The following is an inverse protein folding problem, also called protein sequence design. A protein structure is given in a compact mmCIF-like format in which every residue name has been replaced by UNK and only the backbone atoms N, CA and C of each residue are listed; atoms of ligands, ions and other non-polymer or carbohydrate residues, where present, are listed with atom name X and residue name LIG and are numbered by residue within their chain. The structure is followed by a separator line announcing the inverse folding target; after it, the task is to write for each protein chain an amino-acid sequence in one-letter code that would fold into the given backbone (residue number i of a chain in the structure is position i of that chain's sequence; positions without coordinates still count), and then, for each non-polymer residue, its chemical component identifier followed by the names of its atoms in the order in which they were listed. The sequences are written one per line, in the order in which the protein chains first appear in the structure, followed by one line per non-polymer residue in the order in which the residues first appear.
data_IF_466376289132
#
_entry.id   IF_466376289132
#
_cell.length_a   1.000
_cell.length_b   1.000
_cell.length_c   1.000
_cell.angle_alpha   90.00
_cell.angle_beta   90.00
_cell.angle_gamma   90.00
#
_symmetry.space_group_name_H-M   'P 1'
#
loop_
_entity.id
_entity.type
_entity.pdbx_description
1 polymer ?
#
# COMPACT_ATOMS: atom_id res chain seq x y z
N UNK A 1 6.75 -5.17 -14.49
CA UNK A 1 6.95 -5.06 -12.79
C UNK A 1 5.40 -4.30 -11.97
N UNK A 2 4.79 -2.93 -13.10
CA UNK A 2 3.93 -2.90 -12.66
C UNK A 2 2.67 -3.62 -12.66
N UNK A 3 2.11 -4.31 -13.11
CA UNK A 3 0.98 -5.01 -12.92
C UNK A 3 1.10 -6.55 -11.81
N UNK A 4 2.68 -7.15 -11.86
CA UNK A 4 2.85 -7.85 -10.36
C UNK A 4 2.40 -7.06 -9.41
N UNK A 5 2.96 -5.74 -9.20
CA UNK A 5 2.82 -4.98 -8.07
C UNK A 5 1.17 -4.76 -7.38
N UNK A 6 0.13 -4.41 -8.99
CA UNK A 6 -0.78 -3.86 -8.94
C UNK A 6 -1.91 -5.51 -8.04
N UNK A 7 -1.54 -6.68 -8.46
CA UNK A 7 -2.23 -8.17 -8.14
C UNK A 7 -2.03 -8.28 -6.88
N UNK A 8 -0.62 -7.57 -6.31
CA UNK A 8 -0.10 -8.14 -4.83
C UNK A 8 -0.91 -6.34 -4.09
N UNK A 9 -1.27 -5.41 -4.81
CA UNK A 9 -1.96 -4.48 -4.16
C UNK A 9 -3.43 -5.07 -3.28
N UNK A 10 -4.01 -5.56 -4.22
CA UNK A 10 -5.41 -6.00 -4.20
C UNK A 10 -5.54 -7.17 -3.21
N UNK A 11 -4.74 -7.96 -2.64
CA UNK A 11 -4.13 -8.84 -1.50
C UNK A 11 -4.46 -8.65 -0.94
N UNK A 12 -3.14 -7.35 -0.68
CA UNK A 12 -2.61 -6.99 0.86
C UNK A 12 -4.05 -5.71 1.28
N UNK A 13 -4.73 -5.05 0.22
CA UNK A 13 -6.20 -4.04 0.78
C UNK A 13 -6.71 -5.01 1.53
N UNK A 14 -7.35 -6.45 0.58
CA UNK A 14 -8.03 -7.45 1.45
C UNK A 14 -7.57 -7.76 2.74
N UNK A 15 -6.14 -8.22 3.20
CA UNK A 15 -5.52 -8.14 4.17
C UNK A 15 -5.76 -6.50 5.13
N UNK A 16 -5.69 -5.53 4.96
CA UNK A 16 -5.87 -4.22 5.63
C UNK A 16 -6.86 -3.52 6.22
N UNK A 17 -8.48 -4.47 5.44
CA UNK A 17 -9.92 -4.43 5.49
C UNK A 17 -10.17 -2.81 4.59
N UNK A 18 -9.25 -2.80 3.68
CA UNK A 18 -9.41 -2.21 2.22
C UNK A 18 -8.45 -0.86 1.57
N UNK A 19 -8.04 -0.25 1.24
CA UNK A 19 -7.61 0.85 0.50
C UNK A 19 -7.37 1.91 1.87
N UNK A 20 -6.13 2.23 2.32
CA UNK A 20 -5.79 3.09 2.96
C UNK A 20 -7.01 4.36 3.20
N UNK A 21 -6.85 4.76 1.97
CA UNK A 21 -6.97 6.11 1.59
C UNK A 21 -8.97 6.63 2.02
N UNK A 22 -8.91 5.01 1.82
CA UNK A 22 -11.00 4.67 2.16
C UNK A 22 -10.96 4.30 3.68
N UNK A 23 -10.27 2.95 4.31
CA UNK A 23 -10.36 2.98 5.25
C UNK A 23 -10.65 4.00 6.36
N UNK A 24 -9.25 5.24 6.24
CA UNK A 24 -9.04 6.34 7.26
C UNK A 24 -10.36 7.29 7.09
N UNK A 25 -11.18 7.21 6.85
CA UNK A 25 -12.32 8.20 6.46
C UNK A 25 -13.39 7.50 6.92
N UNK A 26 -13.50 6.20 7.38
CA UNK A 26 -14.70 5.23 7.59
C UNK A 26 -14.28 6.20 9.46
N UNK A 27 -15.93 6.31 9.66
CA UNK A 27 -16.37 6.43 11.05
C UNK A 27 -15.74 5.35 12.21
N UNK A 28 -16.03 4.30 11.69
CA UNK A 28 -15.21 3.38 12.83
C UNK A 28 -13.48 2.90 12.60
N UNK A 29 -13.34 3.73 11.86
CA UNK A 29 -11.16 3.61 11.93
C UNK A 29 -10.66 4.28 12.68
N UNK A 30 -10.16 4.40 13.72
CA UNK A 30 -8.93 5.38 14.81
C UNK A 30 -8.15 5.64 14.29
N UNK A 31 -7.55 5.60 13.07
CA UNK A 31 -6.21 5.89 12.58
C UNK A 31 -6.20 7.69 12.15
N UNK A 32 -7.09 7.82 11.88
CA UNK A 32 -7.33 9.66 11.91
C UNK A 32 -8.59 10.09 12.78
N UNK A 33 -8.50 10.81 14.26
CA UNK A 33 -9.06 11.87 15.01
C UNK A 33 -10.42 12.12 14.43
N UNK A 34 -10.93 11.74 15.35
CA UNK A 34 -12.29 12.09 14.98
C UNK A 34 -12.89 13.36 14.52
N UNK A 35 -12.29 14.76 15.14
CA UNK A 35 -12.49 15.78 14.61
C UNK A 35 -11.55 16.58 13.37
N UNK A 36 -10.53 15.45 13.06
CA UNK A 36 -10.23 15.75 11.88
C UNK A 36 -10.87 15.47 11.07
N UNK A 37 -11.40 13.83 10.89
CA UNK A 37 -12.25 13.19 9.88
C UNK A 37 -13.76 14.07 9.80
N UNK A 38 -14.43 14.90 10.75
CA UNK A 38 -15.01 15.91 10.53
C UNK A 38 -14.94 16.85 9.64
N UNK A 39 -13.88 17.37 9.86
CA UNK A 39 -13.44 18.74 8.84
C UNK A 39 -13.21 18.00 7.64
N UNK A 40 -12.52 16.59 7.25
CA UNK A 40 -11.85 15.98 6.41
C UNK A 40 -13.65 15.96 5.45
N UNK A 41 -14.30 15.55 6.24
CA UNK A 41 -15.77 15.20 5.31
C UNK A 41 -16.39 16.19 4.63
N UNK A 42 -16.66 17.20 5.69
CA UNK A 42 -16.63 18.64 5.08
C UNK A 42 -16.23 19.21 4.15
N UNK A 43 -14.87 19.22 4.26
CA UNK A 43 -14.25 19.68 3.16
C UNK A 43 -14.10 18.89 1.87
N UNK A 44 -14.73 17.56 1.73
CA UNK A 44 -14.88 16.74 0.77
C UNK A 44 -16.49 16.92 0.06
N UNK A 45 -17.56 17.43 1.16
CA UNK A 45 -18.60 18.09 0.84
C UNK A 45 -18.59 19.23 0.19
N UNK A 46 -17.87 20.36 0.67
CA UNK A 46 -17.86 21.76 0.06
C UNK A 46 -16.97 21.27 -1.39
N UNK A 47 -15.71 21.27 -1.57
CA UNK A 47 -14.83 20.58 -2.95
C UNK A 47 -15.28 20.01 -3.65
N UNK A 48 -15.37 18.17 -3.43
CA UNK A 48 -16.15 17.37 -4.55
C UNK A 48 -17.83 17.39 -4.48
N UNK A 49 -18.65 18.10 -4.02
CA UNK A 49 -19.64 18.20 -3.99
C UNK A 49 -20.41 16.98 -4.02
N UNK A 50 -20.22 15.67 -3.10
CA UNK A 50 -20.30 14.49 -2.70
C UNK A 50 -20.37 14.48 -0.75
N UNK A 51 -21.65 14.26 -0.51
CA UNK A 51 -21.87 13.95 0.93
C UNK A 51 -21.13 12.40 1.05
N UNK A 52 -20.28 12.65 1.83
CA UNK A 52 -20.58 11.09 2.05
C UNK A 52 -21.25 10.72 3.62
N UNK A 53 -21.07 9.36 4.01
CA UNK A 53 -22.15 8.99 5.00
C UNK A 53 -21.76 8.95 5.85
N UNK A 54 -22.98 9.38 7.26
CA UNK A 54 -22.65 10.00 8.44
C UNK A 54 -22.51 8.46 9.12
N UNK A 55 -22.45 8.45 10.42
CA UNK A 55 -21.98 7.36 11.06
C UNK A 55 -23.37 6.02 11.09
N UNK A 56 -24.70 6.72 11.37
CA UNK A 56 -25.69 6.13 11.41
C UNK A 56 -26.01 5.08 9.78
N UNK A 57 -25.62 6.03 8.70
CA UNK A 57 -26.06 5.59 7.50
C UNK A 57 -24.16 4.65 7.16
N UNK A 58 -23.76 4.77 7.04
CA UNK A 58 -21.95 3.64 7.26
C UNK A 58 -22.49 2.33 7.84
N UNK A 59 -22.81 2.26 9.11
CA UNK A 59 -23.67 1.35 9.86
C UNK A 59 -24.85 0.72 9.31
N UNK A 60 -25.78 1.06 8.46
CA UNK A 60 -26.41 0.56 7.73
C UNK A 60 -25.97 -0.05 6.61
N UNK A 61 -25.09 0.70 5.81
CA UNK A 61 -24.23 0.24 4.59
C UNK A 61 -23.09 0.78 4.18
N UNK A 62 -22.18 -0.28 4.90
CA UNK A 62 -20.76 0.26 4.99
C UNK A 62 -20.25 0.01 3.65
N UNK A 63 -20.79 -0.49 2.77
CA UNK A 63 -20.28 -1.42 1.15
C UNK A 63 -20.13 0.31 0.61
N UNK A 64 -21.21 1.24 0.31
CA UNK A 64 -21.95 2.40 -0.34
C UNK A 64 -21.14 3.68 0.59
N UNK A 65 -21.06 3.22 1.18
CA UNK A 65 -19.98 4.68 2.55
C UNK A 65 -18.33 3.86 1.74
N UNK A 66 -18.13 3.34 1.65
CA UNK A 66 -16.62 3.16 1.01
C UNK A 66 -16.82 3.26 -0.40
N UNK A 67 -17.60 3.15 -1.05
CA UNK A 67 -17.44 3.08 -2.51
C UNK A 67 -17.58 4.86 -2.35
N UNK A 68 -18.62 5.51 -2.08
CA UNK A 68 -18.54 7.29 -1.54
C UNK A 68 -16.85 7.83 -1.43
N UNK A 69 -16.61 7.32 -0.31
CA UNK A 69 -15.35 7.65 0.27
C UNK A 69 -13.94 7.63 -0.90
N UNK A 70 -14.48 6.51 -1.70
CA UNK A 70 -13.15 6.13 -2.52
C UNK A 70 -13.38 7.21 -4.00
N UNK A 71 -14.76 7.33 -4.29
CA UNK A 71 -14.94 8.33 -5.23
C UNK A 71 -14.76 9.94 -4.96
N UNK A 72 -14.53 10.27 -3.74
CA UNK A 72 -13.79 11.58 -3.55
C UNK A 72 -12.58 11.32 -3.28
N UNK A 73 -12.03 10.06 -2.64
CA UNK A 73 -10.51 9.93 -2.85
C UNK A 73 -10.29 10.67 -4.11
N UNK A 74 -10.41 9.24 -5.26
CA UNK A 74 -10.59 10.15 -6.93
C UNK A 74 -10.25 11.34 -6.95
N UNK A 75 -10.83 12.48 -6.71
CA UNK A 75 -11.37 14.10 -6.68
C UNK A 75 -10.69 14.44 -6.00
N UNK A 76 -9.66 13.88 -4.77
CA UNK A 76 -8.74 15.00 -3.80
C UNK A 76 -7.47 14.84 -4.34
N UNK A 77 -7.02 13.61 -4.63
CA UNK A 77 -6.04 13.13 -5.40
C UNK A 77 -5.34 13.73 -6.15
N UNK A 78 -6.29 14.25 -7.53
CA UNK A 78 -5.09 14.78 -8.77
C UNK A 78 -5.27 16.70 -8.14
N UNK A 79 -6.18 17.28 -7.19
CA UNK A 79 -6.19 18.44 -6.79
C UNK A 79 -5.06 18.41 -6.01
N UNK A 80 -4.94 17.31 -4.87
CA UNK A 80 -3.81 17.61 -4.00
C UNK A 80 -2.51 17.28 -4.39
N UNK A 81 -1.92 17.08 -6.05
CA UNK A 81 -1.45 16.53 -6.58
C UNK A 81 -0.95 17.68 -7.46
N UNK A 82 -1.98 18.53 -7.89
CA UNK A 82 -1.22 19.78 -8.60
C UNK A 82 -0.95 21.34 -7.66
N UNK A 83 -1.89 21.32 -6.25
CA UNK A 83 -2.06 21.85 -5.66
C UNK A 83 -1.24 22.02 -4.14
N UNK A 84 -0.01 20.79 -3.96
CA UNK A 84 1.11 20.91 -3.08
C UNK A 84 1.59 19.77 -3.86
N UNK A 85 2.52 20.28 -4.81
CA UNK A 85 3.24 18.95 -6.11
C UNK A 85 4.49 18.23 -5.17
N UNK A 86 5.70 19.11 -3.93
CA UNK A 86 6.29 18.49 -3.11
C UNK A 86 5.96 18.53 -1.62
N UNK A 87 4.60 18.38 -1.98
CA UNK A 87 4.09 17.52 -0.15
C UNK A 87 4.46 16.20 -0.17
N UNK A 88 4.69 15.83 1.46
CA UNK A 88 5.26 14.51 2.03
C UNK A 88 4.51 13.59 1.56
N UNK A 89 3.31 13.55 0.84
CA UNK A 89 2.67 12.69 0.30
C UNK A 89 3.62 11.63 -1.22
N UNK A 90 4.26 13.15 -1.61
CA UNK A 90 4.57 12.01 -2.81
C UNK A 90 6.54 11.18 -2.57
N UNK A 91 6.85 11.42 -1.68
CA UNK A 91 7.83 10.92 -0.90
C UNK A 91 7.05 9.27 -0.40
N UNK A 92 6.06 9.59 0.49
CA UNK A 92 5.48 7.89 1.19
C UNK A 92 4.79 7.32 -0.31
N UNK A 93 3.91 7.93 -1.70
CA UNK A 93 3.91 7.46 -2.30
C UNK A 93 5.27 6.76 -3.22
N UNK A 94 6.15 7.59 -3.25
CA UNK A 94 7.49 6.41 -4.05
C UNK A 94 7.51 5.36 -3.06
N UNK A 95 7.74 5.51 -1.65
CA UNK A 95 8.23 4.23 -1.11
C UNK A 95 7.48 3.00 -1.15
N UNK A 96 5.62 3.51 -1.03
CA UNK A 96 4.84 2.25 -1.37
C UNK A 96 4.85 1.34 -2.19
N UNK A 97 5.22 2.44 -3.87
CA UNK A 97 5.62 2.01 -4.76
C UNK A 97 6.57 1.02 -5.17
N UNK A 98 7.96 1.60 -4.46
CA UNK A 98 8.98 1.00 -4.38
C UNK A 98 8.84 -0.74 -3.61
N UNK A 99 8.15 -0.60 -2.02
CA UNK A 99 8.01 -1.84 -1.34
C UNK A 99 7.24 -2.44 -2.36
N UNK A 100 6.33 -2.26 -2.69
CA UNK A 100 5.58 -2.72 -3.60
C UNK A 100 5.64 -3.36 -4.50
N UNK A 101 6.39 -2.50 -5.47
CA UNK A 101 7.04 -3.59 -6.75
C UNK A 101 8.30 -4.63 -6.11
N UNK A 102 9.09 -4.02 -4.89
CA UNK A 102 10.12 -5.16 -4.64
C UNK A 102 9.39 -6.72 -4.00
N UNK A 103 7.88 -6.46 -3.08
CA UNK A 103 7.16 -7.56 -3.30
C UNK A 103 6.77 -8.53 -4.29
N UNK A 104 6.53 -7.75 -5.54
CA UNK A 104 6.05 -8.26 -6.52
C UNK A 104 6.86 -8.87 -6.89
N UNK A 105 8.56 -8.93 -7.02
CA UNK A 105 9.59 -9.94 -7.19
C UNK A 105 9.91 -10.99 -6.27
N UNK A 106 9.17 -10.82 -4.98
CA UNK A 106 9.33 -12.25 -4.46
C UNK A 106 9.49 -13.31 -5.05
N UNK A 107 8.59 -13.89 -6.08
CA UNK A 107 8.70 -15.12 -6.74
C UNK A 107 9.97 -15.37 -7.78
N UNK A 108 10.32 -14.12 -8.19
CA UNK A 108 11.63 -13.95 -9.16
C UNK A 108 12.88 -14.48 -8.07
N UNK A 109 12.74 -14.21 -6.70
CA UNK A 109 14.15 -14.49 -5.61
C UNK A 109 13.89 -16.07 -5.17
N UNK A 110 12.66 -16.40 -5.65
CA UNK A 110 12.23 -17.78 -5.16
C UNK A 110 12.76 -18.75 -5.85
N UNK A 111 12.28 -18.16 -7.38
CA UNK A 111 12.45 -19.21 -8.69
C UNK A 111 14.13 -19.26 -8.67
N UNK A 112 14.49 -18.02 -9.17
CA UNK A 112 16.38 -18.15 -8.93
C UNK A 112 16.60 -18.89 -8.12
N UNK A 113 16.44 -18.91 -6.58
CA UNK A 113 17.15 -19.90 -5.48
C UNK A 113 16.83 -21.39 -6.06
N UNK A 114 15.71 -21.61 -6.39
CA UNK A 114 15.04 -23.06 -6.46
C UNK A 114 15.67 -23.44 -7.68
N UNK A 115 15.89 -22.70 -8.74
CA UNK A 115 16.95 -23.06 -9.84
C UNK A 115 18.51 -23.37 -9.45
N UNK A 116 18.64 -22.85 -8.93
CA UNK A 116 20.67 -22.80 -8.50
C UNK A 116 20.16 -24.59 -7.43
N UNK A 117 19.41 -24.54 -6.21
CA UNK A 117 19.30 -25.28 -6.03
C UNK A 117 19.77 -26.92 -7.18
N UNK A 118 18.88 -26.80 -7.39
CA UNK A 118 18.60 -27.84 -8.76
C UNK A 118 20.04 -28.29 -9.89
N UNK A 119 20.13 -26.98 -9.97
CA UNK A 119 21.62 -27.17 -10.86
C UNK A 119 22.66 -27.63 -10.10
N UNK A 120 23.01 -26.91 -9.22
CA UNK A 120 24.33 -27.66 -7.62
C UNK A 120 23.82 -28.84 -7.49
N UNK A 121 22.44 -29.28 -7.41
CA UNK A 121 22.11 -30.24 -6.96
C UNK A 121 22.35 -32.09 -8.17
N UNK A 122 22.09 -31.90 -9.30
CA UNK A 122 22.28 -32.06 -10.47
C UNK A 122 23.69 -32.21 -10.90
N UNK A 123 24.33 -30.92 -10.28
CA UNK A 123 25.79 -31.01 -10.43
C UNK A 123 26.77 -31.28 -9.98
N UNK A 124 26.11 -31.97 -8.64
CA UNK A 124 27.13 -32.53 -7.42
C UNK A 124 26.90 -34.40 -7.56
N UNK A 125 25.55 -34.39 -8.15
CA UNK A 125 25.37 -35.89 -8.86
C UNK A 125 25.95 -36.48 -9.90
N UNK A 126 26.67 -36.07 -10.40
CA UNK A 126 27.29 -36.22 -11.77
C UNK A 126 28.84 -36.30 -11.51
N UNK A 127 29.06 -35.21 -10.75
CA UNK A 127 30.85 -34.81 -10.45
C UNK A 127 30.93 -35.06 -9.05
N UNK A 128 30.34 -35.57 -8.16
CA UNK A 128 30.71 -35.89 -6.87
C UNK A 128 31.78 -34.20 -6.02
N UNK A 129 31.82 -33.54 -6.87
CA UNK A 129 32.59 -32.31 -6.45
C UNK A 129 31.96 -31.66 -4.94
N UNK A 130 32.47 -31.16 -3.89
CA UNK A 130 32.28 -30.42 -2.36
C UNK A 130 31.40 -29.18 -3.03
N UNK A 131 32.39 -28.20 -4.16
CA UNK A 131 31.65 -26.96 -4.40
C UNK A 131 30.54 -27.15 -4.98
N UNK A 132 29.81 -27.99 -5.57
CA UNK A 132 28.44 -28.54 -5.34
C UNK A 132 27.61 -28.38 -4.26
N UNK A 133 28.29 -28.86 -3.27
CA UNK A 133 27.38 -29.26 -2.36
C UNK A 133 27.29 -27.92 -1.31
N UNK A 134 28.15 -27.18 -1.73
CA UNK A 134 28.40 -25.67 -0.80
C UNK A 134 27.38 -24.77 -1.65
N UNK A 135 27.44 -24.86 -3.27
CA UNK A 135 26.25 -24.57 -3.91
C UNK A 135 24.74 -24.76 -3.37
N UNK A 136 24.60 -26.30 -2.80
CA UNK A 136 23.30 -26.45 -2.76
C UNK A 136 22.63 -25.76 -1.39
N UNK A 137 23.39 -26.07 -0.43
CA UNK A 137 23.54 -25.13 0.77
C UNK A 137 23.03 -23.69 0.69
N UNK A 138 23.87 -23.06 0.09
CA UNK A 138 23.99 -21.60 -0.30
C UNK A 138 22.24 -21.22 -0.80
N UNK A 139 22.23 -21.57 -1.71
CA UNK A 139 20.88 -21.65 -2.89
C UNK A 139 19.38 -22.25 -1.28
N UNK A 140 19.61 -23.09 -1.03
CA UNK A 140 18.90 -23.64 -0.07
C UNK A 140 18.35 -22.70 1.33
N UNK A 141 19.39 -21.78 1.78
CA UNK A 141 19.45 -20.94 2.67
C UNK A 141 18.90 -19.73 2.15
N UNK A 142 19.29 -19.26 0.79
CA UNK A 142 18.78 -18.33 -0.05
C UNK A 142 17.27 -18.17 0.04
N UNK A 143 16.93 -19.57 -0.56
CA UNK A 143 15.32 -19.68 -0.94
C UNK A 143 14.61 -20.05 0.46
N UNK A 144 15.15 -20.65 1.76
CA UNK A 144 13.85 -20.17 2.54
C UNK A 144 14.23 -18.58 3.02
N UNK A 145 15.13 -17.81 3.13
CA UNK A 145 15.25 -16.59 3.52
C UNK A 145 14.01 -15.84 2.12
N UNK A 146 13.98 -16.23 1.03
CA UNK A 146 13.51 -15.51 0.29
C UNK A 146 11.95 -15.60 0.51
N UNK A 147 11.61 -17.19 0.65
CA UNK A 147 10.19 -17.35 1.31
C UNK A 147 9.97 -16.79 2.47
N UNK A 148 10.84 -16.79 3.79
CA UNK A 148 10.22 -15.68 5.00
C UNK A 148 10.25 -14.84 4.93
N UNK A 149 11.27 -13.77 4.16
CA UNK A 149 11.02 -12.69 4.05
C UNK A 149 10.46 -12.04 3.19
N UNK A 150 9.78 -12.65 1.80
CA UNK A 150 8.67 -12.21 0.76
C UNK A 150 7.26 -12.88 1.77
N UNK A 151 7.18 -13.56 2.44
CA UNK A 151 5.94 -14.21 2.97
C UNK A 151 5.70 -12.71 4.47
N UNK A 152 6.47 -12.73 5.25
CA UNK A 152 6.31 -12.06 6.51
C UNK A 152 6.89 -10.75 6.75
N UNK A 153 7.94 -10.27 6.00
CA UNK A 153 8.50 -9.42 6.13
C UNK A 153 7.94 -8.27 5.59
N UNK A 154 8.34 -8.18 4.13
CA UNK A 154 8.19 -7.53 3.08
C UNK A 154 6.35 -6.82 3.19
N UNK A 155 5.56 -7.90 3.57
CA UNK A 155 4.35 -7.26 3.50
C UNK A 155 3.54 -6.08 4.35
N UNK A 156 4.36 -6.16 5.60
CA UNK A 156 4.37 -5.02 6.73
C UNK A 156 5.16 -4.08 6.19
N UNK A 157 6.25 -4.03 5.80
CA UNK A 157 7.11 -2.51 4.81
C UNK A 157 6.13 -2.28 4.42
N UNK A 158 5.53 -2.90 3.44
CA UNK A 158 4.69 -1.67 2.16
C UNK A 158 3.26 -1.10 2.84
N UNK A 159 2.82 -1.45 3.83
CA UNK A 159 1.40 -1.36 4.98
C UNK A 159 2.00 -0.04 5.20
N UNK A 160 2.90 0.23 6.04
CA UNK A 160 3.18 1.81 7.02
C UNK A 160 3.27 3.02 5.72
N UNK A 161 4.35 2.91 4.68
CA UNK A 161 4.10 3.87 3.36
C UNK A 161 3.10 3.80 2.63
N UNK A 162 2.07 3.00 2.43
CA UNK A 162 0.50 2.95 2.37
C UNK A 162 0.00 3.46 2.49
N UNK A 163 -0.47 4.00 4.49
CA UNK A 163 -1.08 4.59 5.30
C UNK A 163 -0.20 5.74 5.82
N UNK A 164 0.82 6.02 5.39
CA UNK A 164 1.36 7.36 5.61
C UNK A 164 1.49 8.02 4.57
N UNK A 165 1.15 7.37 2.98
CA UNK A 165 0.67 8.03 1.87
C UNK A 165 -0.96 8.55 1.95
N UNK A 166 -1.85 8.31 2.50
CA UNK A 166 -3.21 8.09 2.29
C UNK A 166 -3.27 9.35 3.40
N UNK A 167 -2.80 9.41 4.73
CA UNK A 167 -3.00 10.30 5.28
C UNK A 167 -2.65 11.59 5.06
N UNK A 168 -1.31 11.90 4.67
CA UNK A 168 -0.60 12.67 3.89
C UNK A 168 -1.39 13.71 2.82
N UNK A 169 -2.03 12.81 1.93
CA UNK A 169 -3.08 13.47 1.20
C UNK A 169 -4.25 14.24 1.73
N UNK A 170 -4.77 13.52 2.46
CA UNK A 170 -5.99 13.85 3.22
C UNK A 170 -5.65 14.80 4.26
N UNK A 171 -4.56 14.82 4.74
CA UNK A 171 -3.84 15.95 5.29
C UNK A 171 -3.54 17.46 4.21
N UNK A 172 -2.98 16.91 3.49
CA UNK A 172 -2.50 17.96 2.43
C UNK A 172 -4.27 18.94 1.59
N UNK A 173 -4.79 17.55 1.36
CA UNK A 173 -6.33 18.46 1.21
C UNK A 173 -7.14 19.44 2.15
N UNK A 174 -6.91 18.92 3.35
CA UNK A 174 -7.28 19.69 4.19
C UNK A 174 -6.93 21.29 4.25
N UNK A 175 -5.41 21.31 4.80
CA UNK A 175 -4.44 22.48 4.53
C UNK A 175 -4.77 23.19 3.60
N UNK A 176 -5.11 22.80 2.52
CA UNK A 176 -5.25 23.58 1.23
C UNK A 176 -6.55 24.23 1.05
N UNK A 177 -7.60 23.40 1.58
CA UNK A 177 -8.85 23.88 1.16
C UNK A 177 -9.20 24.87 2.51
N UNK A 178 -8.49 24.64 3.45
CA UNK A 178 -8.87 26.01 4.64
C UNK A 178 -8.06 27.11 4.44
N UNK A 179 -7.19 26.66 3.78
CA UNK A 179 -6.09 28.16 3.14
C UNK A 179 -7.14 28.81 2.18
N UNK A 180 -7.49 28.08 0.69
CA UNK A 180 -8.75 28.84 0.09
C UNK A 180 -10.12 29.33 0.47
N UNK A 181 -10.46 28.82 1.72
CA UNK A 181 -11.33 29.22 2.69
C UNK A 181 -11.25 30.35 3.22
N UNK A 182 -9.80 30.73 3.98
CA UNK A 182 -9.90 32.01 4.58
C UNK A 182 -9.53 33.36 3.81
N UNK A 183 -8.97 32.78 2.45
CA UNK A 183 -9.06 33.77 1.42
C UNK A 183 -10.37 34.67 0.35
N UNK A 184 -11.34 33.88 0.98
CA UNK A 184 -12.26 34.13 0.06
C UNK A 184 -13.47 35.01 1.27
#
# INVERSE_FOLDING_TARGET
MREKGANIQEQLWKRWDGPPSTRFLRWRDSTIDEDMKKQIHEAVRLYCELNLYSRDEEQMNPEEADKKINQAFLHVKPFVYHADPNGKWTKYNAEYGFNRNLLGCKMYWICSATIGVVICGVGWYFSEKINFVLGVVLDSLLFLWAVAWGGYVLPRTVQVPADLYAKSVWQSFLVIIKKKTKNL
#
